data_IF_350669908061
#
_entry.id   IF_350669908061
#
_cell.length_a   1.000
_cell.length_b   1.000
_cell.length_c   1.000
_cell.angle_alpha   90.00
_cell.angle_beta   90.00
_cell.angle_gamma   90.00
#
_symmetry.space_group_name_H-M   'P 1'
#
loop_
_entity.id
_entity.type
_entity.pdbx_description
1 polymer ?
#
# COMPACT_ATOMS: atom_id res chain seq x y z
N UNK A 1 -8.99 12.94 -16.89
CA UNK A 1 -10.28 12.73 -15.45
C UNK A 1 -10.42 11.21 -15.84
N UNK A 2 -10.25 10.38 -15.04
CA UNK A 2 -11.05 9.00 -15.77
C UNK A 2 -12.42 9.31 -14.89
N UNK A 3 -13.78 8.59 -15.87
CA UNK A 3 -14.79 8.82 -15.27
C UNK A 3 -15.12 8.19 -13.96
N UNK A 4 -14.54 7.32 -13.78
CA UNK A 4 -14.80 6.61 -11.96
C UNK A 4 -14.34 7.33 -10.75
N UNK A 5 -13.91 8.64 -10.67
CA UNK A 5 -13.78 9.49 -9.80
C UNK A 5 -14.68 10.49 -9.81
N UNK A 6 -15.44 10.59 -10.86
CA UNK A 6 -16.50 11.83 -10.51
C UNK A 6 -17.85 11.72 -9.23
N UNK A 7 -17.21 10.51 -9.00
CA UNK A 7 -18.54 10.03 -7.72
C UNK A 7 -17.88 9.42 -6.14
N UNK A 8 -16.68 10.20 -5.79
CA UNK A 8 -16.07 9.22 -4.81
C UNK A 8 -17.61 9.30 -3.36
N UNK A 9 -18.33 8.42 -3.60
CA UNK A 9 -18.88 8.30 -2.04
C UNK A 9 -18.30 7.42 -1.25
N UNK A 10 -17.06 8.84 -0.40
CA UNK A 10 -16.22 8.49 0.50
C UNK A 10 -17.56 8.10 1.88
N UNK A 11 -17.28 7.33 2.62
CA UNK A 11 -18.04 6.99 3.84
C UNK A 11 -17.04 7.04 4.97
N UNK A 12 -17.35 7.43 6.24
CA UNK A 12 -16.23 7.26 7.22
C UNK A 12 -16.68 5.63 7.84
N UNK A 13 -15.62 4.81 8.18
CA UNK A 13 -15.90 4.10 9.10
C UNK A 13 -14.72 4.25 10.83
N UNK A 14 -14.87 3.84 11.65
CA UNK A 14 -14.46 4.04 12.90
C UNK A 14 -13.78 2.98 13.31
N UNK A 15 -12.51 2.74 13.77
CA UNK A 15 -11.90 1.50 14.40
C UNK A 15 -12.01 1.49 15.30
N UNK A 16 -12.59 0.43 16.48
CA UNK A 16 -12.32 0.36 18.11
C UNK A 16 -11.52 0.84 19.13
N UNK A 17 -10.14 1.51 18.13
CA UNK A 17 -9.60 2.74 18.79
C UNK A 17 -9.50 3.83 18.62
N UNK A 18 -11.47 4.50 18.17
CA UNK A 18 -11.52 5.49 17.97
C UNK A 18 -10.95 6.25 16.41
N UNK A 19 -10.07 5.97 15.99
CA UNK A 19 -9.84 6.35 14.67
C UNK A 19 -10.65 6.65 13.71
N UNK A 20 -10.87 7.66 12.45
CA UNK A 20 -11.97 7.77 11.73
C UNK A 20 -11.20 7.22 10.52
N UNK A 21 -10.92 6.20 9.52
CA UNK A 21 -11.17 6.18 8.65
C UNK A 21 -12.13 6.15 7.23
N UNK A 22 -11.49 7.19 6.28
CA UNK A 22 -12.81 7.43 5.27
C UNK A 22 -12.01 5.81 4.30
N UNK A 23 -13.42 5.26 3.86
CA UNK A 23 -13.51 4.54 2.95
C UNK A 23 -14.66 4.80 1.87
N UNK A 24 -14.23 3.67 0.91
CA UNK A 24 -15.04 3.87 -0.57
C UNK A 24 -15.02 2.76 -1.42
N UNK A 25 -16.26 2.02 -2.25
CA UNK A 25 -16.61 1.47 -2.96
C UNK A 25 -17.10 1.60 -4.24
N UNK A 26 -16.52 1.02 -5.37
CA UNK A 26 -16.54 1.59 -6.32
C UNK A 26 -17.39 0.33 -7.14
N UNK A 27 -18.16 0.27 -7.61
CA UNK A 27 -19.46 -0.60 -8.47
C UNK A 27 -18.68 -0.79 -9.76
N UNK A 28 -18.10 -2.35 -10.18
CA UNK A 28 -18.34 -2.97 -11.33
C UNK A 28 -18.45 -2.18 -12.49
N UNK A 29 -17.52 -2.13 -13.25
CA UNK A 29 -18.37 -2.02 -14.80
C UNK A 29 -19.70 -2.97 -15.39
N UNK A 30 -21.25 -1.76 -15.81
CA UNK A 30 -22.26 -2.83 -15.67
C UNK A 30 -22.11 -4.03 -16.94
N UNK A 31 -21.57 -3.74 -17.86
CA UNK A 31 -21.69 -4.41 -19.03
C UNK A 31 -20.48 -6.11 -18.47
N UNK A 32 -19.81 -6.00 -17.62
CA UNK A 32 -19.34 -7.31 -16.96
C UNK A 32 -19.70 -8.14 -16.28
N UNK A 33 -19.13 -9.28 -16.08
CA UNK A 33 -19.96 -10.15 -15.34
C UNK A 33 -19.13 -10.42 -14.24
N UNK A 34 -19.57 -10.70 -13.27
CA UNK A 34 -19.58 -10.28 -11.56
C UNK A 34 -18.43 -11.39 -11.09
N UNK A 35 -16.71 -10.40 -10.67
CA UNK A 35 -16.09 -11.83 -10.44
C UNK A 35 -15.42 -11.21 -8.80
N UNK A 36 -16.78 -10.98 -8.06
CA UNK A 36 -16.55 -10.18 -6.33
C UNK A 36 -16.36 -9.07 -6.19
N UNK A 37 -15.30 -9.17 -5.27
CA UNK A 37 -14.62 -8.01 -4.24
C UNK A 37 -13.04 -7.76 -4.82
N UNK A 38 -12.87 -6.99 -4.84
CA UNK A 38 -11.22 -6.57 -5.11
C UNK A 38 -11.15 -5.71 -3.77
N UNK A 39 -10.40 -5.93 -2.80
CA UNK A 39 -10.06 -5.07 -1.83
C UNK A 39 -8.51 -4.18 -2.61
N UNK A 40 -8.33 -2.75 -2.44
CA UNK A 40 -7.27 -2.24 -2.65
C UNK A 40 -6.51 -1.50 -1.87
N UNK A 41 -5.26 -1.52 -1.62
CA UNK A 41 -4.63 -1.44 -0.14
C UNK A 41 -3.58 -0.28 -0.91
N UNK A 42 -3.94 0.61 -0.83
CA UNK A 42 -2.51 1.75 -0.86
C UNK A 42 -1.19 1.83 0.07
N UNK A 43 0.05 2.01 -0.39
CA UNK A 43 1.27 2.25 0.00
C UNK A 43 1.13 3.59 1.32
N UNK A 44 3.08 4.19 1.47
CA UNK A 44 2.54 5.31 2.46
C UNK A 44 2.39 6.11 1.39
N UNK A 45 2.54 7.44 1.93
CA UNK A 45 1.90 8.86 1.41
C UNK A 45 0.71 8.99 0.33
N UNK A 46 0.18 7.37 0.27
CA UNK A 46 -0.85 7.67 -0.78
C UNK A 46 -2.21 7.55 -0.34
N UNK A 47 -3.31 7.68 -1.08
CA UNK A 47 -4.48 8.48 -0.99
C UNK A 47 -5.64 7.46 -1.79
N UNK A 48 -7.11 7.56 -1.78
CA UNK A 48 -7.75 6.69 -3.04
C UNK A 48 -7.71 7.22 -4.17
N UNK A 49 -8.13 8.67 -4.46
CA UNK A 49 -7.68 9.64 -6.10
C UNK A 49 -6.60 9.03 -6.58
N UNK A 50 -5.39 8.50 -6.10
CA UNK A 50 -4.41 8.47 -6.76
C UNK A 50 -4.66 6.96 -7.58
N UNK A 51 -5.22 5.98 -7.28
CA UNK A 51 -5.89 5.28 -7.74
C UNK A 51 -6.90 5.14 -8.62
N UNK A 52 -7.31 6.12 -8.97
CA UNK A 52 -8.94 5.98 -9.88
C UNK A 52 -8.25 4.78 -10.95
N UNK A 53 -7.57 5.29 -12.00
CA UNK A 53 -6.91 4.38 -12.97
C UNK A 53 -7.09 2.73 -13.13
N UNK A 54 -6.39 2.33 -12.06
CA UNK A 54 -6.36 1.36 -11.45
C UNK A 54 -7.79 0.81 -10.89
N UNK A 55 -8.31 1.81 -10.30
CA UNK A 55 -9.95 1.32 -9.70
C UNK A 55 -11.17 1.24 -11.31
N UNK A 56 -10.40 1.95 -11.90
CA UNK A 56 -11.10 1.55 -13.84
C UNK A 56 -10.77 0.37 -14.28
N UNK A 57 -9.53 -0.21 -14.17
CA UNK A 57 -9.37 -1.18 -14.58
C UNK A 57 -9.37 -2.36 -13.73
N UNK A 58 -9.68 -2.21 -12.46
CA UNK A 58 -10.55 -3.57 -11.63
C UNK A 58 -11.62 -4.03 -11.98
N UNK A 59 -12.58 -2.42 -12.35
CA UNK A 59 -13.86 -2.37 -12.03
C UNK A 59 -14.30 -2.80 -14.15
N UNK A 60 -13.31 -2.67 -14.87
CA UNK A 60 -13.57 -3.00 -16.03
C UNK A 60 -13.37 -4.91 -16.27
N UNK A 61 -12.66 -5.88 -15.27
CA UNK A 61 -12.36 -6.84 -14.96
C UNK A 61 -13.63 -7.34 -14.45
N UNK A 62 -14.43 -6.46 -14.33
CA UNK A 62 -15.45 -7.11 -13.50
C UNK A 62 -16.01 -7.22 -11.74
N UNK A 63 -14.31 -6.74 -11.20
CA UNK A 63 -14.38 -6.47 -9.54
C UNK A 63 -15.57 -5.58 -9.55
N UNK A 64 -16.30 -5.40 -8.45
CA UNK A 64 -16.25 -4.23 -7.32
C UNK A 64 -15.01 -3.98 -6.27
N UNK A 65 -15.17 -2.39 -6.67
CA UNK A 65 -13.35 -2.45 -5.94
C UNK A 65 -13.77 -1.85 -4.43
N UNK A 66 -13.16 -2.05 -3.49
CA UNK A 66 -13.55 -1.83 -2.10
C UNK A 66 -11.89 -1.23 -1.58
N UNK A 67 -12.46 0.13 -1.03
CA UNK A 67 -10.51 0.58 -0.71
C UNK A 67 -10.89 1.69 0.73
N UNK A 68 -10.01 1.92 1.16
CA UNK A 68 -9.70 2.75 2.19
C UNK A 68 -8.62 3.87 2.24
N UNK A 69 -8.40 5.15 3.01
CA UNK A 69 -7.24 5.44 2.92
C UNK A 69 -6.55 4.86 4.69
N UNK A 70 -5.29 4.86 4.89
CA UNK A 70 -4.60 4.39 6.45
C UNK A 70 -5.07 5.50 7.44
N UNK A 71 -4.77 4.98 8.38
CA UNK A 71 -4.67 6.50 9.61
C UNK A 71 -3.44 7.12 9.09
N UNK A 72 -3.54 8.58 9.57
CA UNK A 72 -2.89 9.36 9.06
C UNK A 72 -2.03 9.95 7.96
N UNK A 73 -3.36 9.08 6.70
CA UNK A 73 -3.18 9.17 5.20
C UNK A 73 -4.65 9.62 4.82
N UNK A 74 -4.51 10.06 3.55
CA UNK A 74 -5.40 10.45 2.17
C UNK A 74 -6.56 11.46 3.50
N UNK A 75 -7.85 11.11 3.44
CA UNK A 75 -8.92 12.07 3.85
C UNK A 75 -9.17 11.07 5.23
N UNK A 76 -8.18 10.25 6.03
CA UNK A 76 -8.56 9.57 6.84
C UNK A 76 -7.96 10.54 7.99
N UNK A 77 -8.12 10.56 9.85
CA UNK A 77 -7.82 11.37 10.73
C UNK A 77 -6.14 10.95 10.92
N UNK A 78 -5.83 12.39 11.27
CA UNK A 78 -4.40 12.32 11.08
C UNK A 78 -4.10 12.42 13.09
N UNK A 79 -2.72 11.62 13.10
CA UNK A 79 -2.48 11.74 14.44
C UNK A 79 -1.85 12.69 15.55
N UNK A 80 -1.10 13.40 14.36
CA UNK A 80 -0.43 15.06 14.67
C UNK A 80 -1.10 16.19 14.33
N UNK A 81 -0.59 17.23 15.24
CA UNK A 81 -1.11 18.64 14.56
C UNK A 81 -0.60 19.10 12.74
N UNK A 82 0.34 18.91 12.73
CA UNK A 82 1.00 18.69 11.48
C UNK A 82 0.75 17.74 10.73
N UNK A 83 -0.55 18.01 9.66
CA UNK A 83 -1.13 16.59 8.87
C UNK A 83 -0.29 16.34 7.62
N UNK A 84 1.10 17.26 7.34
CA UNK A 84 2.17 16.26 6.40
C UNK A 84 2.66 14.97 6.70
N UNK A 85 2.99 15.05 8.24
CA UNK A 85 3.38 14.31 9.08
C UNK A 85 2.82 12.67 9.11
N UNK A 86 3.34 11.72 8.77
CA UNK A 86 2.70 10.64 8.31
C UNK A 86 3.86 9.72 9.53
N UNK A 87 2.50 9.38 11.38
CA UNK A 87 3.06 9.14 12.14
C UNK A 87 2.40 7.78 12.42
N UNK A 88 2.68 6.87 13.26
CA UNK A 88 2.22 5.35 13.62
C UNK A 88 3.05 5.27 15.01
N UNK A 89 2.32 4.94 16.49
CA UNK A 89 3.31 4.14 17.51
C UNK A 89 3.72 2.72 17.10
N UNK A 90 2.43 1.91 16.13
CA UNK A 90 3.14 0.44 15.98
C UNK A 90 2.29 0.15 15.04
N UNK A 91 2.99 -0.61 14.09
CA UNK A 91 2.07 -1.04 12.69
C UNK A 91 0.73 -2.34 13.68
N UNK A 92 0.66 -2.69 14.64
CA UNK A 92 -0.65 -3.13 15.36
C UNK A 92 -1.95 -2.12 15.05
N UNK A 93 -1.58 -0.53 14.86
CA UNK A 93 -2.58 -0.02 14.65
C UNK A 93 -3.25 0.41 13.41
N UNK A 94 -2.39 -0.48 12.29
CA UNK A 94 -2.99 -0.43 10.50
C UNK A 94 -3.46 -1.77 10.73
N UNK A 95 -2.76 -2.65 11.74
CA UNK A 95 -3.86 -4.16 11.57
C UNK A 95 -5.14 -3.90 11.87
N UNK A 96 -5.50 -2.93 13.05
CA UNK A 96 -6.76 -2.47 13.44
C UNK A 96 -7.79 -1.74 12.21
N UNK A 97 -6.90 -0.88 11.77
CA UNK A 97 -7.51 -0.29 9.91
C UNK A 97 -8.10 -1.32 9.38
N UNK A 98 -7.28 -2.39 9.49
CA UNK A 98 -7.57 -2.93 8.23
C UNK A 98 -8.77 -3.85 8.53
N UNK A 99 -9.09 -4.14 10.18
CA UNK A 99 -9.73 -5.56 10.50
C UNK A 99 -11.03 -4.33 10.52
N UNK A 100 -10.60 -3.68 10.77
CA UNK A 100 -12.15 -2.22 10.81
C UNK A 100 -12.91 -2.46 9.25
N UNK A 101 -11.89 -2.30 8.72
CA UNK A 101 -12.72 -2.28 7.29
C UNK A 101 -13.01 -3.52 6.74
N UNK A 102 -12.48 -4.95 7.14
CA UNK A 102 -13.22 -5.74 6.57
C UNK A 102 -14.31 -6.21 6.98
N UNK A 103 -14.91 -6.03 8.36
CA UNK A 103 -15.65 -5.72 9.35
C UNK A 103 -16.72 -4.72 8.92
N UNK A 104 -16.12 -3.41 8.77
CA UNK A 104 -17.78 -2.44 8.37
C UNK A 104 -18.27 -2.29 7.20
N UNK A 105 -17.07 -2.83 6.14
CA UNK A 105 -17.17 -2.59 4.60
C UNK A 105 -17.11 -3.91 3.78
N UNK A 106 -16.62 -4.75 3.93
CA UNK A 106 -16.28 -5.93 2.86
C UNK A 106 -17.74 -7.09 3.75
N UNK A 107 -17.54 -7.50 4.94
CA UNK A 107 -18.17 -8.56 5.77
C UNK A 107 -19.84 -8.49 5.42
N UNK A 108 -20.25 -6.78 5.51
CA UNK A 108 -22.13 -6.46 5.10
C UNK A 108 -22.43 -6.60 3.20
N UNK A 109 -21.30 -6.40 2.75
CA UNK A 109 -21.84 -7.00 1.43
C UNK A 109 -22.18 -8.63 1.06
N UNK A 110 -21.77 -9.34 2.27
CA UNK A 110 -22.44 -11.29 2.02
C UNK A 110 -21.45 -11.33 0.82
N UNK A 111 -20.32 -11.33 0.77
CA UNK A 111 -19.54 -11.62 -0.52
C UNK A 111 -18.63 -13.19 -0.04
N UNK A 112 -18.22 -14.01 -0.70
CA UNK A 112 -17.15 -15.05 0.08
C UNK A 112 -15.61 -13.78 0.02
N UNK A 113 -14.78 -14.31 0.65
CA UNK A 113 -13.11 -13.53 1.05
C UNK A 113 -12.88 -12.98 -0.18
N UNK A 114 -12.34 -11.52 -0.19
CA UNK A 114 -12.19 -11.25 -1.63
C UNK A 114 -10.87 -11.29 -1.97
N UNK A 115 -10.05 -10.74 -3.36
CA UNK A 115 -9.22 -10.88 -3.83
C UNK A 115 -8.84 -9.70 -3.44
N UNK A 116 -7.28 -9.35 -3.05
CA UNK A 116 -6.66 -7.86 -2.59
C UNK A 116 -5.55 -7.88 -3.65
N UNK A 117 -5.51 -6.41 -4.08
CA UNK A 117 -4.25 -5.81 -4.79
C UNK A 117 -3.76 -4.81 -3.55
N UNK A 118 -2.63 -4.93 -3.47
CA UNK A 118 -1.79 -4.56 -2.10
C UNK A 118 -0.71 -3.74 -2.65
N UNK A 119 -0.68 -2.68 -2.17
CA UNK A 119 0.94 -1.65 -2.41
C UNK A 119 1.71 -1.91 -1.69
N UNK A 120 3.06 -1.86 -1.67
CA UNK A 120 4.38 -1.07 -0.68
C UNK A 120 3.82 -1.21 0.82
N UNK A 121 3.84 -0.58 1.86
CA UNK A 121 3.22 -0.92 3.15
C UNK A 121 1.51 -1.47 2.83
N UNK A 122 0.94 -1.35 2.31
CA UNK A 122 -0.68 -1.62 2.42
C UNK A 122 -0.52 -3.26 2.19
N UNK A 123 0.50 -3.63 1.26
CA UNK A 123 1.53 -5.23 0.87
C UNK A 123 1.91 -5.58 1.88
N UNK A 124 2.62 -5.12 3.04
CA UNK A 124 2.94 -4.98 4.36
C UNK A 124 1.87 -5.58 5.30
N UNK A 125 1.12 -4.54 5.74
CA UNK A 125 0.46 -4.79 6.51
C UNK A 125 -0.90 -5.99 6.00
N UNK A 126 -1.21 -6.23 4.69
CA UNK A 126 -2.04 -7.20 4.53
C UNK A 126 -1.04 -9.06 5.09
N UNK A 127 0.37 -8.76 4.44
CA UNK A 127 1.10 -9.81 5.24
C UNK A 127 0.95 -10.64 6.84
N UNK A 128 1.08 -9.16 7.67
CA UNK A 128 0.43 -9.29 8.89
C UNK A 128 -0.74 -9.84 8.87
N UNK A 129 -1.75 -9.81 8.13
CA UNK A 129 -3.11 -10.05 8.42
C UNK A 129 -3.01 -11.77 7.98
N UNK A 130 -2.43 -11.72 7.13
CA UNK A 130 -2.24 -12.93 6.06
C UNK A 130 -2.05 -14.02 7.35
N UNK A 131 -0.74 -13.78 8.12
CA UNK A 131 -0.26 -14.22 9.08
C UNK A 131 -1.25 -14.73 10.49
N UNK A 132 -2.03 -13.72 10.91
CA UNK A 132 -2.63 -13.63 12.14
C UNK A 132 -3.76 -14.06 12.04
N UNK A 133 -4.43 -13.92 10.79
CA UNK A 133 -5.96 -13.93 10.19
C UNK A 133 -5.90 -14.71 8.82
N UNK A 134 -5.88 -16.23 9.04
CA UNK A 134 -5.27 -17.08 7.86
C UNK A 134 -6.67 -17.02 7.04
N UNK A 135 -7.30 -16.99 6.22
CA UNK A 135 -8.52 -17.38 5.29
C UNK A 135 -9.58 -16.05 5.46
N UNK A 136 -9.00 -14.70 5.78
CA UNK A 136 -9.41 -13.53 5.77
C UNK A 136 -9.74 -13.23 4.23
N UNK A 137 -8.99 -13.91 3.11
CA UNK A 137 -8.89 -12.97 1.88
C UNK A 137 -8.62 -14.24 1.25
N UNK A 138 -9.33 -14.52 0.04
CA UNK A 138 -9.33 -15.64 -0.94
C UNK A 138 -7.81 -15.65 -1.87
N UNK A 139 -6.99 -14.96 -1.91
CA UNK A 139 -5.70 -14.28 -3.30
C UNK A 139 -5.29 -12.95 -2.84
N UNK A 140 -4.02 -13.07 -2.97
CA UNK A 140 -3.83 -11.51 -2.90
C UNK A 140 -3.01 -11.38 -3.88
N UNK A 141 -2.72 -10.00 -4.61
CA UNK A 141 -1.75 -9.82 -5.62
C UNK A 141 -0.74 -8.59 -5.03
N UNK A 142 0.65 -8.46 -4.49
CA UNK A 142 1.60 -7.69 -3.71
C UNK A 142 2.31 -7.19 -4.73
N UNK A 143 2.12 -5.47 -5.12
CA UNK A 143 3.30 -4.89 -6.21
C UNK A 143 4.32 -3.98 -5.02
N UNK A 144 5.28 -4.47 -5.15
CA UNK A 144 6.43 -4.00 -4.46
C UNK A 144 6.52 -3.78 -2.88
N UNK A 145 6.05 -4.62 -2.54
CA UNK A 145 5.71 -5.02 -0.71
C UNK A 145 7.04 -4.61 -0.08
N UNK A 146 6.52 -3.47 1.03
CA UNK A 146 7.71 -3.20 2.01
C UNK A 146 7.70 -4.27 2.82
N UNK A 147 9.33 -5.10 2.48
CA UNK A 147 9.52 -6.04 3.20
C UNK A 147 10.56 -5.90 3.94
N UNK A 148 11.63 -4.93 3.35
CA UNK A 148 12.92 -4.05 3.74
C UNK A 148 12.78 -2.72 2.66
N UNK A 149 13.01 -1.70 3.54
CA UNK A 149 13.04 -0.54 2.81
C UNK A 149 14.86 0.03 2.71
N UNK A 150 15.01 0.75 1.94
CA UNK A 150 16.85 1.10 1.44
C UNK A 150 16.81 2.13 2.47
N UNK A 151 18.17 1.88 3.04
CA UNK A 151 18.62 2.95 3.81
C UNK A 151 19.51 3.79 3.50
N UNK A 152 19.64 3.91 2.17
CA UNK A 152 20.47 5.01 1.08
C UNK A 152 21.78 4.72 1.43
N UNK A 153 22.08 3.70 1.27
CA UNK A 153 23.87 3.38 1.70
C UNK A 153 24.69 3.28 3.13
N UNK A 154 23.21 3.85 3.99
CA UNK A 154 23.58 3.86 5.15
C UNK A 154 23.73 1.93 5.91
N UNK A 155 24.75 1.62 6.70
CA UNK A 155 24.61 -0.20 7.50
C UNK A 155 23.06 -0.15 8.15
N UNK A 156 22.54 -1.18 7.91
CA UNK A 156 20.69 -0.79 8.39
C UNK A 156 20.91 -0.81 10.21
N UNK A 157 21.93 -1.56 10.71
CA UNK A 157 22.04 -1.21 11.89
C UNK A 157 22.34 0.45 12.47
N UNK A 158 22.87 1.09 12.19
CA UNK A 158 23.10 2.27 12.25
C UNK A 158 21.93 2.98 12.17
N UNK A 159 21.32 3.12 10.82
CA UNK A 159 20.11 3.37 10.52
C UNK A 159 18.83 2.89 12.02
N UNK A 160 18.68 2.06 11.98
CA UNK A 160 18.03 1.32 13.21
C UNK A 160 18.71 1.93 14.66
N UNK A 161 19.60 2.06 15.23
CA UNK A 161 20.29 2.98 16.48
C UNK A 161 19.97 4.33 16.17
N UNK A 162 19.56 5.23 15.46
CA UNK A 162 19.39 6.26 15.17
C UNK A 162 18.38 6.67 15.54
N UNK A 163 17.46 5.45 15.01
CA UNK A 163 15.83 5.70 15.19
C UNK A 163 15.23 5.58 16.11
N UNK A 164 16.43 4.39 17.35
CA UNK A 164 15.93 3.93 18.68
C UNK A 164 16.35 5.58 19.36
N UNK A 165 17.58 5.73 19.12
CA UNK A 165 17.52 6.90 20.13
C UNK A 165 17.04 8.32 19.83
N UNK A 166 16.70 8.83 18.33
CA UNK A 166 15.45 9.85 18.18
C UNK A 166 14.13 9.66 18.93
N UNK A 167 13.95 8.07 19.06
CA UNK A 167 12.83 7.96 20.02
C UNK A 167 12.88 8.01 21.26
N UNK A 168 14.04 7.06 21.77
CA UNK A 168 14.27 7.19 23.45
C UNK A 168 14.18 9.22 23.79
N UNK A 169 14.68 9.56 23.11
CA UNK A 169 14.83 11.08 23.37
C UNK A 169 13.42 12.09 23.29
N UNK A 170 12.07 11.55 23.30
CA UNK A 170 11.02 12.06 23.07
C UNK A 170 11.01 12.30 21.72
N UNK A 171 11.55 11.84 20.47
CA UNK A 171 11.18 12.63 19.20
C UNK A 171 10.66 12.05 18.08
N UNK A 172 10.02 11.00 18.62
CA UNK A 172 9.18 9.88 17.74
C UNK A 172 8.61 11.06 17.01
N UNK A 173 7.75 12.47 16.82
CA UNK A 173 6.81 13.08 16.41
C UNK A 173 7.86 14.03 15.61
N UNK A 174 8.96 13.95 15.08
CA UNK A 174 9.98 15.08 14.72
C UNK A 174 9.96 14.05 13.16
N UNK A 175 10.08 14.82 12.18
CA UNK A 175 10.63 14.40 10.58
C UNK A 175 11.90 13.46 11.06
N UNK A 176 11.71 12.06 9.84
CA UNK A 176 13.05 11.89 10.08
C UNK A 176 13.78 12.75 9.14
N UNK A 177 15.51 12.97 8.93
CA UNK A 177 16.02 14.09 8.87
C UNK A 177 15.72 13.48 6.85
N UNK A 178 15.61 14.85 6.16
CA UNK A 178 15.66 15.79 4.82
C UNK A 178 13.85 14.52 4.18
N UNK A 179 12.82 14.37 5.39
CA UNK A 179 11.19 13.93 4.60
C UNK A 179 10.70 15.27 4.84
N UNK A 180 10.86 16.07 5.53
CA UNK A 180 10.05 17.41 5.58
C UNK A 180 10.09 18.48 4.10
N UNK A 181 11.30 18.11 3.42
CA UNK A 181 11.71 18.70 1.88
C UNK A 181 11.20 17.84 0.84
N UNK A 182 10.24 16.41 0.97
CA UNK A 182 9.41 15.74 -0.03
C UNK A 182 7.70 15.91 -0.04
N UNK A 183 7.90 17.41 0.23
CA UNK A 183 6.77 17.75 0.18
C UNK A 183 6.22 17.37 -1.57
N UNK A 184 5.24 17.04 -1.76
CA UNK A 184 5.15 16.66 -2.97
C UNK A 184 5.07 17.98 -3.57
N UNK A 185 4.32 19.03 -3.42
CA UNK A 185 4.00 20.14 -4.07
C UNK A 185 5.17 20.62 -4.52
N UNK A 186 6.64 20.50 -4.02
CA UNK A 186 7.80 21.06 -3.99
C UNK A 186 8.74 20.16 -4.63
N UNK A 187 8.38 18.96 -5.29
CA UNK A 187 9.13 17.53 -5.81
C UNK A 187 9.51 18.34 -7.23
N UNK A 188 10.12 18.18 -7.57
CA UNK A 188 10.16 17.79 -9.35
C UNK A 188 10.26 16.12 -9.56
N UNK A 189 9.66 16.31 -10.84
CA UNK A 189 9.82 14.76 -11.90
C UNK A 189 10.73 14.38 -11.75
N UNK A 190 12.49 15.19 -11.51
CA UNK A 190 13.35 14.21 -11.78
C UNK A 190 14.15 13.99 -10.51
N UNK A 191 13.12 14.64 -9.31
CA UNK A 191 13.39 13.73 -7.87
C UNK A 191 12.99 12.49 -7.44
N UNK A 192 11.74 12.48 -8.10
CA UNK A 192 11.15 11.19 -8.38
C UNK A 192 11.27 9.76 -7.98
N UNK A 193 10.92 9.21 -7.37
CA UNK A 193 12.05 7.38 -6.45
C UNK A 193 10.89 6.35 -7.03
N UNK A 194 9.73 6.74 -7.49
CA UNK A 194 8.60 5.75 -7.20
C UNK A 194 8.15 5.40 -8.93
N UNK A 195 8.21 6.41 -9.82
CA UNK A 195 7.65 5.86 -11.10
C UNK A 195 7.85 6.68 -12.55
N UNK A 196 8.36 5.54 -13.50
CA UNK A 196 9.52 6.55 -14.90
C UNK A 196 8.61 7.32 -15.99
N UNK A 197 6.83 7.31 -15.00
CA UNK A 197 5.96 7.86 -16.09
C UNK A 197 5.77 9.38 -15.41
N UNK A 198 6.07 10.20 -16.57
CA UNK A 198 5.79 12.07 -16.01
C UNK A 198 4.37 12.00 -16.00
N UNK A 199 3.52 11.16 -17.15
CA UNK A 199 2.25 11.81 -16.87
C UNK A 199 1.45 11.21 -15.79
N UNK A 200 1.23 10.17 -15.17
CA UNK A 200 0.57 9.64 -14.24
C UNK A 200 1.32 10.31 -12.68
N UNK A 201 2.91 10.94 -12.87
CA UNK A 201 3.40 11.51 -12.09
C UNK A 201 2.53 12.62 -11.56
N UNK A 202 2.25 13.91 -12.99
CA UNK A 202 1.73 15.13 -12.45
C UNK A 202 0.27 14.71 -11.83
N UNK A 203 -0.22 13.31 -12.56
CA UNK A 203 -1.46 13.45 -12.12
C UNK A 203 -1.59 13.18 -10.60
N UNK A 204 -1.29 12.79 -10.30
CA UNK A 204 -0.77 12.82 -8.86
C UNK A 204 -0.77 14.21 -7.77
N UNK A 205 0.02 15.07 -8.21
CA UNK A 205 0.78 16.38 -7.89
C UNK A 205 -0.95 16.98 -8.28
N UNK A 206 -1.37 16.75 -9.44
CA UNK A 206 -2.65 17.72 -9.41
C UNK A 206 -3.76 17.59 -8.42
N UNK A 207 -4.00 16.51 -8.65
CA UNK A 207 -5.10 15.39 -7.28
C UNK A 207 -4.26 16.67 -5.90
N UNK A 208 -3.29 16.40 -5.83
CA UNK A 208 -2.83 17.19 -3.99
C UNK A 208 -3.01 18.48 -4.28
N UNK A 209 -2.67 19.55 -5.20
CA UNK A 209 -2.75 20.40 -5.55
C UNK A 209 -4.17 21.28 -5.32
N UNK A 210 -5.01 20.12 -6.25
CA UNK A 210 -6.49 20.17 -5.89
C UNK A 210 -6.94 20.11 -4.61
N UNK A 211 -6.01 19.49 -3.63
CA UNK A 211 -7.00 18.87 -2.95
C UNK A 211 -6.07 19.19 -1.20
N UNK A 212 -5.49 19.90 -0.77
CA UNK A 212 -4.22 20.02 0.08
C UNK A 212 -4.70 19.42 1.36
N UNK A 213 -5.95 18.63 1.39
CA UNK A 213 -6.04 17.72 2.50
C UNK A 213 -5.64 16.39 2.39
N UNK A 214 -5.07 15.82 1.20
CA UNK A 214 -4.38 14.30 0.66
C UNK A 214 -3.27 15.00 1.01
N UNK A 215 -2.46 15.89 1.39
CA UNK A 215 -0.90 16.24 0.94
C UNK A 215 -0.78 15.41 1.79
N UNK A 216 0.90 14.83 1.96
CA UNK A 216 1.54 14.37 3.16
C UNK A 216 3.14 14.08 2.74
N UNK A 217 3.83 14.18 3.11
CA UNK A 217 5.56 14.55 3.09
C UNK A 217 6.53 13.60 3.24
N UNK A 218 6.14 12.91 3.92
CA UNK A 218 7.22 11.46 4.38
C UNK A 218 6.46 11.11 6.27
N UNK A 219 7.47 10.29 6.31
CA UNK A 219 7.49 9.40 7.92
C UNK A 219 7.90 10.81 9.05
N UNK A 220 7.66 9.96 9.89
CA UNK A 220 8.09 10.69 11.68
C UNK A 220 9.49 9.52 11.90
N UNK A 221 10.37 9.61 12.93
CA UNK A 221 11.09 8.73 13.73
C UNK A 221 9.68 7.58 14.57
N UNK A 222 9.13 7.83 15.19
CA UNK A 222 8.13 6.86 15.18
C UNK A 222 7.58 6.15 14.26
N UNK A 223 7.59 6.59 13.16
CA UNK A 223 7.10 5.86 12.03
C UNK A 223 7.84 5.03 11.38
N UNK A 224 9.19 5.54 11.54
CA UNK A 224 9.88 4.50 10.94
C UNK A 224 10.48 3.38 12.30
N UNK A 225 10.50 3.57 13.27
CA UNK A 225 10.75 2.72 14.29
C UNK A 225 9.85 1.76 14.35
N UNK A 226 8.46 1.96 14.48
CA UNK A 226 7.40 0.89 13.78
C UNK A 226 7.35 0.10 12.77
N UNK A 227 7.78 0.99 11.55
CA UNK A 227 8.08 0.29 10.53
C UNK A 227 9.08 -1.08 10.60
N UNK A 228 10.66 -0.48 11.43
CA UNK A 228 11.22 -1.40 11.22
C UNK A 228 10.98 -2.77 12.45
N UNK A 229 10.44 -2.22 13.13
CA UNK A 229 10.05 -3.18 14.52
C UNK A 229 9.18 -4.60 13.56
N UNK A 230 8.32 -4.13 12.51
CA UNK A 230 7.54 -4.98 11.94
C UNK A 230 7.69 -5.45 10.98
N UNK A 231 9.03 -4.77 9.91
CA UNK A 231 9.59 -5.69 8.71
C UNK A 231 10.89 -6.79 9.36
N UNK A 232 11.24 -6.48 10.76
CA UNK A 232 11.62 -7.55 11.35
C UNK A 232 11.08 -8.40 12.13
N UNK A 233 9.91 -8.50 12.19
CA UNK A 233 9.08 -9.42 12.87
C UNK A 233 8.50 -10.16 11.45
N UNK A 234 8.32 -9.76 10.15
CA UNK A 234 8.04 -10.11 9.02
C UNK A 234 9.25 -11.07 8.26
N UNK A 235 10.28 -10.60 8.54
CA UNK A 235 11.57 -11.43 8.50
C UNK A 235 12.08 -12.80 8.56
N UNK A 236 11.69 -12.43 10.31
CA UNK A 236 11.71 -13.90 11.45
C UNK A 236 11.52 -14.94 10.44
N UNK A 237 12.31 -16.15 11.37
CA UNK A 237 11.79 -17.60 10.78
C UNK A 237 10.47 -17.78 10.92
N UNK A 238 9.71 -18.37 10.38
CA UNK A 238 8.59 -19.42 10.05
C UNK A 238 7.31 -18.07 10.41
N UNK A 239 7.62 -16.68 9.80
CA UNK A 239 6.18 -16.30 9.19
C UNK A 239 6.01 -16.15 8.29
N UNK A 240 6.79 -16.34 7.14
CA UNK A 240 6.63 -16.28 6.16
C UNK A 240 6.01 -17.84 5.59
N UNK A 241 6.58 -18.49 5.98
CA UNK A 241 6.40 -20.07 5.53
C UNK A 241 4.84 -20.31 6.19
N UNK A 242 4.17 -19.78 7.12
CA UNK A 242 2.62 -20.22 7.71
C UNK A 242 1.49 -19.41 7.03
N UNK A 243 1.95 -18.24 5.79
CA UNK A 243 1.17 -17.77 5.39
C UNK A 243 0.79 -19.00 3.95
N UNK A 244 -0.58 -19.11 3.93
CA UNK A 244 -0.86 -20.47 3.72
C UNK A 244 -2.23 -19.77 1.63
N UNK A 245 -2.22 -18.60 2.03
CA UNK A 245 -3.03 -17.83 0.78
C UNK A 245 -2.49 -17.56 -0.35
N UNK A 246 -2.96 -18.06 -1.56
CA UNK A 246 -2.43 -18.05 -2.68
C UNK A 246 -1.63 -16.37 -2.99
N UNK A 247 -0.68 -16.12 -3.52
CA UNK A 247 0.05 -14.83 -3.17
C UNK A 247 0.90 -14.68 -4.67
N UNK A 248 0.61 -13.71 -5.45
CA UNK A 248 1.70 -13.22 -6.70
C UNK A 248 2.50 -11.93 -6.04
N UNK A 249 3.27 -12.07 -5.70
CA UNK A 249 4.40 -11.01 -5.68
C UNK A 249 5.23 -10.40 -6.58
N UNK A 250 5.22 -9.42 -6.94
CA UNK A 250 5.45 -8.28 -7.93
C UNK A 250 6.68 -7.09 -7.40
N UNK A 251 7.95 -7.73 -8.12
CA UNK A 251 9.08 -7.01 -7.63
C UNK A 251 9.42 -5.64 -8.70
N UNK A 252 9.84 -4.60 -7.71
CA UNK A 252 10.57 -3.34 -8.93
C UNK A 252 12.15 -3.76 -8.94
N UNK A 253 12.28 -4.43 -10.48
CA UNK A 253 13.23 -3.86 -10.21
C UNK A 253 14.61 -2.86 -10.91
N UNK A 254 14.11 -1.64 -10.40
CA UNK A 254 14.69 -0.69 -10.15
C UNK A 254 14.35 0.18 -8.85
N UNK A 255 13.36 -0.16 -7.84
CA UNK A 255 12.56 0.09 -6.57
C UNK A 255 14.45 0.55 -5.81
N UNK A 256 14.05 2.05 -5.64
CA UNK A 256 14.79 2.84 -4.82
C UNK A 256 14.62 2.87 -3.09
N UNK A 257 13.34 2.25 -3.08
CA UNK A 257 12.58 2.86 -1.84
C UNK A 257 12.71 1.11 -0.90
N UNK A 258 11.91 0.27 -1.70
CA UNK A 258 11.94 -1.10 -1.17
C UNK A 258 13.47 -1.92 -1.73
N UNK A 259 13.86 -3.12 -0.85
CA UNK A 259 14.89 -3.54 -1.74
C UNK A 259 14.06 -4.86 -2.27
N UNK A 260 14.63 -4.96 -3.59
CA UNK A 260 13.53 -5.86 -4.42
C UNK A 260 14.38 -7.20 -4.10
N UNK A 261 15.57 -7.72 -3.74
CA UNK A 261 16.38 -9.12 -3.69
C UNK A 261 15.55 -9.27 -2.15
N UNK A 262 15.33 -8.71 -1.26
CA UNK A 262 14.62 -8.72 0.04
C UNK A 262 13.53 -9.32 -0.69
N UNK A 263 12.45 -8.76 -0.70
CA UNK A 263 11.06 -8.87 -1.70
C UNK A 263 11.19 -10.32 -2.45
N UNK A 264 12.16 -10.53 -3.19
CA UNK A 264 12.57 -11.90 -4.05
C UNK A 264 12.91 -13.06 -3.29
N UNK A 265 13.29 -12.84 -1.87
CA UNK A 265 13.51 -14.05 -1.16
C UNK A 265 13.13 -14.18 0.06
N UNK A 266 12.30 -13.15 0.81
CA UNK A 266 10.88 -13.71 1.08
C UNK A 266 9.68 -13.98 0.29
N UNK A 267 9.87 -13.91 -1.24
CA UNK A 267 8.69 -14.66 -1.56
C UNK A 267 8.91 -15.97 -1.92
N UNK A 268 10.55 -16.28 -2.21
CA UNK A 268 10.71 -18.05 -2.12
C UNK A 268 10.41 -18.86 -0.69
N UNK A 269 10.32 -17.97 0.63
CA UNK A 269 9.50 -18.42 1.73
C UNK A 269 8.26 -18.93 2.23
N UNK A 270 6.83 -18.12 1.34
CA UNK A 270 6.06 -18.46 1.52
C UNK A 270 5.31 -19.81 0.33
N UNK A 271 4.53 -20.21 1.20
CA UNK A 271 3.96 -21.64 0.98
C UNK A 271 3.20 -21.62 -0.15
N UNK A 272 2.73 -20.62 -0.88
CA UNK A 272 2.00 -20.69 -1.74
C UNK A 272 2.12 -19.21 -2.98
N UNK A 273 3.13 -18.99 -2.98
CA UNK A 273 3.47 -17.71 -3.94
C UNK A 273 4.25 -17.52 -5.47
N UNK A 274 3.88 -16.88 -6.29
CA UNK A 274 4.51 -17.34 -7.42
C UNK A 274 4.88 -15.27 -7.07
N UNK A 275 6.13 -15.20 -7.94
CA UNK A 275 6.57 -14.15 -7.94
C UNK A 275 7.41 -13.62 -9.49
N UNK A 276 6.98 -12.76 -9.77
CA UNK A 276 7.54 -11.96 -11.23
C UNK A 276 7.94 -10.64 -11.03
N UNK A 277 9.01 -10.28 -11.51
CA UNK A 277 10.07 -9.32 -11.49
C UNK A 277 10.05 -7.95 -12.81
N UNK A 278 9.53 -7.06 -12.73
CA UNK A 278 9.52 -5.97 -13.34
C UNK A 278 10.48 -5.42 -13.17
N UNK A 279 11.71 -5.91 -14.20
CA UNK A 279 13.01 -5.50 -14.01
C UNK A 279 13.43 -3.98 -14.37
N UNK A 280 12.78 -3.22 -14.97
CA UNK A 280 12.55 -1.94 -15.59
C UNK A 280 11.69 -0.78 -15.13
N UNK A 281 10.84 -1.25 -13.96
CA UNK A 281 9.85 -0.70 -12.93
C UNK A 281 10.47 0.22 -11.50
N UNK A 282 9.99 1.48 -11.76
CA UNK A 282 10.54 2.14 -10.69
C UNK A 282 9.80 1.21 -9.19
N UNK A 283 9.54 2.03 -7.91
CA UNK A 283 8.97 1.26 -6.83
C UNK A 283 7.20 0.95 -6.87
N UNK A 284 6.51 2.08 -7.78
CA UNK A 284 5.24 1.79 -7.85
C UNK A 284 4.74 1.33 -9.51
N UNK A 285 4.80 0.16 -9.56
CA UNK A 285 4.46 -0.68 -10.94
C UNK A 285 2.94 -0.31 -10.95
N UNK A 286 2.15 0.15 -10.66
CA UNK A 286 0.49 0.52 -10.79
C UNK A 286 0.90 2.07 -11.67
N UNK A 287 1.47 2.51 -11.29
CA UNK A 287 1.66 3.86 -11.65
C UNK A 287 2.79 3.95 -13.07
N UNK A 288 3.42 3.13 -13.67
CA UNK A 288 4.40 2.96 -14.35
C UNK A 288 3.81 3.49 -15.68
N UNK A 289 4.98 2.90 -16.83
CA UNK A 289 4.33 3.28 -18.17
C UNK A 289 3.44 2.18 -18.29
N UNK A 290 2.41 2.58 -20.00
CA UNK A 290 1.46 1.47 -20.27
C UNK A 290 2.20 0.10 -20.81
N UNK A 291 3.73 0.18 -20.95
CA UNK A 291 4.33 -1.73 -21.51
C UNK A 291 4.34 -2.10 -19.58
N UNK A 292 4.76 -1.11 -19.17
CA UNK A 292 5.16 -1.85 -17.81
C UNK A 292 3.80 -2.44 -17.13
N UNK A 293 2.42 -1.69 -17.03
CA UNK A 293 1.59 -2.33 -16.63
C UNK A 293 0.84 -2.82 -17.21
N UNK A 294 0.86 -2.88 -18.49
CA UNK A 294 0.54 -4.49 -19.54
C UNK A 294 0.85 -5.16 -19.26
N UNK A 295 2.00 -5.79 -18.66
CA UNK A 295 2.90 -7.22 -18.53
C UNK A 295 2.30 -7.11 -17.25
N UNK A 296 2.25 -5.78 -15.67
CA UNK A 296 1.03 -6.51 -14.76
C UNK A 296 0.16 -6.87 -15.03
N UNK A 297 -0.74 -6.42 -15.48
CA UNK A 297 -2.81 -6.78 -15.56
C UNK A 297 -2.41 -8.28 -16.17
N UNK A 298 -1.42 -8.26 -17.18
CA UNK A 298 -1.52 -10.28 -17.73
C UNK A 298 -0.90 -11.03 -16.62
N UNK A 299 0.20 -10.48 -15.74
CA UNK A 299 0.33 -11.92 -14.70
C UNK A 299 -0.63 -11.34 -13.44
N UNK A 300 -1.35 -10.88 -13.62
CA UNK A 300 -3.04 -10.34 -12.06
C UNK A 300 -3.89 -11.13 -13.13
N UNK A 301 -4.24 -11.01 -14.19
CA UNK A 301 -5.19 -11.90 -15.16
C UNK A 301 -5.06 -13.26 -14.93
N UNK A 302 -3.49 -13.80 -15.52
CA UNK A 302 -3.54 -14.99 -15.19
C UNK A 302 -3.46 -15.64 -13.87
N UNK A 303 -3.05 -14.87 -13.09
CA UNK A 303 -2.86 -15.39 -11.57
C UNK A 303 -4.11 -15.59 -10.93
N UNK A 304 -5.14 -14.63 -11.05
CA UNK A 304 -6.80 -14.61 -10.77
C UNK A 304 -7.28 -15.94 -11.37
N UNK A 305 -7.10 -16.29 -12.47
CA UNK A 305 -7.79 -17.37 -13.70
C UNK A 305 -7.17 -18.78 -13.06
N UNK A 306 -6.16 -18.94 -12.63
CA UNK A 306 -5.20 -19.94 -12.17
C UNK A 306 -5.85 -20.20 -10.50
N UNK A 307 -6.41 -19.42 -10.53
CA UNK A 307 -7.06 -19.61 -8.98
C UNK A 307 -8.44 -19.70 -8.81
N UNK A 308 -8.96 -19.45 -10.16
CA UNK A 308 -10.74 -19.59 -10.15
C UNK A 308 -11.64 -18.38 -9.58
N UNK A 309 -11.04 -17.11 -9.44
CA UNK A 309 -11.40 -15.70 -9.56
C UNK A 309 -11.98 -15.13 -10.33
#
# INVERSE_FOLDING_TARGET
MTPALVALRARFITTPGGTRLRAAVFERAQDTNARGVCVLLHGQTEFIEKYGEVIGELNSRGFTVATFDWRGQGGSARALADPLKCHVGNFAEYDEDLAAFLEQVIKPMGVAPPLVLAHSMGAHILLRTLHDRPGVVSAAVLSAPMVAVSTRGQPAWIAALATRAMNMAGRSSDWVMGMAARDPLKMSFEDNLVTSDRARWLNAQSLVASRPELRLAGPTWGWLKAANDSMARELAPGFAEVIATPLLVCGAGKDRICLTEATRAFAKRLARASYVEFADAEHEILMENDSIRGRFWNAFDDFVAANGL
#
